data_IF_329823213513
#
_entry.id   IF_329823213513
#
_cell.length_a   1.000
_cell.length_b   1.000
_cell.length_c   1.000
_cell.angle_alpha   90.00
_cell.angle_beta   90.00
_cell.angle_gamma   90.00
#
_symmetry.space_group_name_H-M   'P 1'
#
loop_
_entity.id
_entity.type
_entity.pdbx_description
1 polymer ?
#
# COMPACT_ATOMS: atom_id res chain seq x y z
N UNK A 1 22.84 9.93 -13.90
CA UNK A 1 21.83 9.44 -14.70
C UNK A 1 20.45 8.95 -14.35
N UNK A 2 19.68 9.81 -13.76
CA UNK A 2 18.98 9.53 -13.04
C UNK A 2 17.36 8.98 -13.39
N UNK A 3 17.16 7.75 -14.15
CA UNK A 3 15.97 6.60 -13.82
C UNK A 3 15.86 6.92 -12.41
N UNK A 4 14.82 7.60 -12.08
CA UNK A 4 13.82 7.31 -10.62
C UNK A 4 12.81 5.50 -11.31
N UNK A 5 13.79 5.18 -11.20
CA UNK A 5 13.12 3.29 -10.89
C UNK A 5 11.75 3.64 -10.33
N UNK A 6 10.85 3.50 -10.93
CA UNK A 6 9.76 3.65 -9.94
C UNK A 6 9.80 2.20 -8.67
N UNK A 7 9.25 2.61 -7.60
CA UNK A 7 9.25 1.69 -6.55
C UNK A 7 8.27 0.35 -6.88
N UNK A 8 8.87 -0.81 -7.24
CA UNK A 8 8.22 -1.81 -7.12
C UNK A 8 7.65 -2.64 -5.87
N UNK A 9 6.33 -1.88 -5.47
CA UNK A 9 6.40 -2.55 -4.64
C UNK A 9 5.59 -4.04 -4.32
N UNK A 10 4.94 -4.53 -5.35
CA UNK A 10 4.98 -5.96 -5.37
C UNK A 10 6.15 -6.94 -5.44
N UNK A 11 7.52 -6.35 -5.81
CA UNK A 11 8.54 -6.90 -5.49
C UNK A 11 9.08 -6.93 -3.89
N UNK A 12 8.92 -5.81 -3.31
CA UNK A 12 8.98 -5.79 -1.82
C UNK A 12 7.66 -6.60 -1.32
N UNK A 13 6.68 -7.12 -1.80
CA UNK A 13 5.68 -8.17 -0.88
C UNK A 13 6.38 -9.15 -1.03
N UNK A 14 6.58 -9.87 -2.77
CA UNK A 14 7.50 -10.91 -2.97
C UNK A 14 8.27 -11.27 -2.09
N UNK A 15 9.29 -10.32 -1.46
CA UNK A 15 10.14 -10.49 -0.21
C UNK A 15 9.83 -10.76 0.86
N UNK A 16 9.14 -10.15 1.33
CA UNK A 16 8.11 -10.32 2.56
C UNK A 16 7.08 -11.15 2.85
N UNK A 17 6.34 -11.81 1.74
CA UNK A 17 5.36 -12.72 1.89
C UNK A 17 6.25 -14.01 2.76
N UNK A 18 7.45 -15.01 2.16
CA UNK A 18 7.71 -15.65 2.69
C UNK A 18 8.53 -15.52 4.09
N UNK A 19 9.49 -14.17 4.06
CA UNK A 19 9.96 -14.18 5.32
C UNK A 19 8.65 -14.51 6.24
N UNK A 20 7.82 -14.02 6.64
CA UNK A 20 6.74 -13.56 7.07
C UNK A 20 6.13 -14.85 7.20
N UNK A 21 5.96 -15.06 6.41
CA UNK A 21 5.10 -16.91 6.17
C UNK A 21 3.80 -16.61 6.04
N UNK A 22 3.27 -15.55 5.20
CA UNK A 22 1.82 -14.49 5.26
C UNK A 22 1.81 -14.45 4.05
N UNK A 23 0.10 -13.68 4.00
CA UNK A 23 -0.24 -13.03 2.75
C UNK A 23 0.10 -11.64 3.51
N UNK A 24 0.34 -10.94 1.65
CA UNK A 24 0.86 -9.28 2.18
C UNK A 24 0.67 -8.99 1.37
N UNK A 25 -0.22 -7.20 1.67
CA UNK A 25 -0.83 -6.32 1.40
C UNK A 25 -0.42 -4.92 1.56
N UNK A 26 0.12 -4.30 0.71
CA UNK A 26 0.22 -2.98 0.64
C UNK A 26 -0.37 -2.06 0.39
N UNK A 27 -1.00 -1.23 0.69
CA UNK A 27 -1.91 -0.33 0.62
C UNK A 27 -1.71 0.96 1.10
N UNK A 28 -2.19 1.82 -0.21
CA UNK A 28 -2.18 3.33 0.33
C UNK A 28 -3.62 3.88 0.93
N UNK A 29 -3.52 5.10 1.15
CA UNK A 29 -4.59 5.90 1.96
C UNK A 29 -5.95 6.18 0.91
N UNK A 30 -6.13 5.51 -0.18
CA UNK A 30 -7.19 5.36 -1.21
C UNK A 30 -7.73 3.73 -1.08
N UNK A 31 -7.07 2.85 -1.24
CA UNK A 31 -7.37 1.44 -0.94
C UNK A 31 -6.99 1.22 -1.84
N UNK A 32 -5.57 1.33 -2.83
CA UNK A 32 -4.99 0.93 -4.01
C UNK A 32 -4.50 -0.14 -3.78
N UNK A 33 -4.02 -1.61 -3.86
CA UNK A 33 -3.35 -2.28 -3.60
C UNK A 33 -1.74 -2.29 -4.56
N UNK A 34 -1.00 -1.47 -3.82
CA UNK A 34 0.16 -0.91 -4.31
C UNK A 34 1.09 -1.99 -4.63
N UNK A 35 1.07 -3.18 -3.86
CA UNK A 35 1.65 -4.56 -3.57
C UNK A 35 1.13 -5.77 -3.05
N UNK A 36 1.11 -6.91 -3.83
CA UNK A 36 0.73 -7.99 -3.20
C UNK A 36 1.40 -9.12 -3.21
N UNK A 37 1.14 -9.86 -2.18
CA UNK A 37 1.90 -11.24 -2.80
C UNK A 37 1.94 -12.28 -1.55
N UNK A 38 1.33 -13.46 -1.90
CA UNK A 38 0.85 -14.98 -0.75
C UNK A 38 1.78 -15.95 -1.18
N UNK A 39 2.27 -16.92 -0.22
CA UNK A 39 3.30 -17.73 -0.60
C UNK A 39 2.18 -19.26 -0.52
N UNK A 40 1.29 -18.78 0.08
CA UNK A 40 -0.57 -19.71 -0.13
C UNK A 40 -1.25 -19.38 -1.40
N UNK A 41 -1.67 -20.22 -1.92
CA UNK A 41 -3.05 -20.04 -2.74
C UNK A 41 -4.53 -19.81 -1.65
N UNK A 42 -4.61 -19.35 -0.91
CA UNK A 42 -5.68 -18.51 -0.50
C UNK A 42 -6.87 -18.10 -2.05
N UNK A 43 -6.97 -18.45 -2.82
CA UNK A 43 -7.63 -17.97 -4.27
C UNK A 43 -9.37 -18.53 -3.90
N UNK A 44 -10.19 -17.18 -3.84
CA UNK A 44 -12.03 -17.32 -4.27
C UNK A 44 -12.07 -16.28 -5.42
N UNK A 45 -13.26 -16.10 -5.34
CA UNK A 45 -13.37 -15.20 -6.45
C UNK A 45 -13.65 -14.06 -5.91
N UNK A 46 -13.45 -14.42 -4.71
CA UNK A 46 -13.81 -12.72 -3.95
C UNK A 46 -12.24 -11.50 -3.39
N UNK A 47 -11.40 -12.57 -3.55
CA UNK A 47 -10.04 -12.22 -3.58
C UNK A 47 -9.88 -11.99 -4.85
N UNK A 48 -10.00 -12.90 -5.89
CA UNK A 48 -9.72 -12.46 -7.04
C UNK A 48 -9.73 -11.61 -7.63
N UNK A 49 -11.35 -10.97 -7.34
CA UNK A 49 -11.19 -10.03 -8.01
C UNK A 49 -10.66 -8.58 -7.01
N UNK A 50 -10.63 -8.69 -5.96
CA UNK A 50 -10.32 -7.61 -5.40
C UNK A 50 -8.73 -7.61 -6.03
N UNK A 51 -8.00 -8.60 -5.89
CA UNK A 51 -6.42 -8.55 -6.60
C UNK A 51 -6.55 -7.95 -7.51
N UNK A 52 -7.36 -8.67 -8.83
CA UNK A 52 -7.57 -7.74 -10.17
C UNK A 52 -8.01 -6.67 -10.32
N UNK A 53 -8.77 -6.12 -9.58
CA UNK A 53 -9.30 -4.59 -9.51
C UNK A 53 -8.04 -3.42 -8.56
N UNK A 54 -7.29 -4.22 -7.59
CA UNK A 54 -6.18 -3.49 -7.45
C UNK A 54 -6.69 -2.44 -6.07
N UNK A 55 -8.11 -2.85 -5.64
CA UNK A 55 -8.69 -1.95 -4.63
C UNK A 55 -9.29 -2.81 -3.86
N UNK A 56 -9.41 -2.34 -2.48
CA UNK A 56 -9.95 -3.18 -1.16
C UNK A 56 -11.54 -2.19 -1.15
N UNK A 57 -12.25 -3.19 -0.36
CA UNK A 57 -13.49 -2.30 -0.29
C UNK A 57 -13.30 -1.15 0.39
N UNK A 58 -14.19 -0.14 0.55
CA UNK A 58 -14.44 1.15 1.26
C UNK A 58 -14.23 0.63 2.76
N UNK A 59 -15.23 -0.18 3.19
CA UNK A 59 -15.34 -0.61 4.19
C UNK A 59 -14.27 -0.85 5.06
N UNK A 60 -13.93 -2.27 4.77
CA UNK A 60 -12.32 -2.43 5.14
C UNK A 60 -11.40 -1.05 5.06
N UNK A 61 -11.40 -0.23 3.97
CA UNK A 61 -10.06 0.64 4.18
C UNK A 61 -10.48 1.37 5.20
N UNK A 62 -11.64 2.05 5.47
CA UNK A 62 -12.54 2.84 6.34
C UNK A 62 -11.94 2.59 7.59
N UNK A 63 -11.87 1.06 7.72
CA UNK A 63 -11.70 0.03 9.23
C UNK A 63 -10.53 0.79 9.04
N UNK A 64 -9.32 0.19 8.85
CA UNK A 64 -8.04 0.34 8.90
C UNK A 64 -7.04 1.69 8.68
N UNK A 65 -8.25 3.05 8.63
CA UNK A 65 -7.84 3.87 8.64
C UNK A 65 -7.45 4.58 10.35
N UNK A 66 -8.15 3.83 10.73
CA UNK A 66 -8.90 3.90 11.88
C UNK A 66 -7.81 3.63 12.52
N UNK A 67 -6.67 2.54 12.81
CA UNK A 67 -5.75 2.05 13.15
C UNK A 67 -4.45 2.79 13.29
N UNK A 68 -4.33 3.41 14.25
CA UNK A 68 -3.29 4.31 14.55
C UNK A 68 -2.27 3.89 15.01
N UNK A 69 -2.20 2.45 15.87
CA UNK A 69 -0.56 1.72 16.41
C UNK A 69 -1.18 0.22 15.77
N UNK A 70 -0.32 -0.21 15.61
CA UNK A 70 0.11 -1.75 15.19
C UNK A 70 -1.07 -2.62 15.74
N UNK A 71 -1.84 -3.32 15.16
CA UNK A 71 -2.58 -3.84 15.69
C UNK A 71 -2.23 -5.35 15.33
N UNK A 72 -2.26 -6.49 16.35
CA UNK A 72 -1.86 -7.38 16.00
C UNK A 72 -2.46 -8.66 16.53
N UNK A 73 -2.44 -9.70 15.73
CA UNK A 73 -3.16 -11.03 15.65
C UNK A 73 -4.90 -10.89 15.65
N UNK A 74 -5.15 -10.00 14.85
CA UNK A 74 -6.60 -10.13 14.86
C UNK A 74 -7.35 -11.06 14.19
N UNK A 75 -8.15 -11.77 14.99
CA UNK A 75 -9.28 -13.08 14.99
C UNK A 75 -9.97 -12.59 13.41
N UNK A 76 -10.57 -13.87 12.85
CA UNK A 76 -11.39 -13.80 11.72
C UNK A 76 -12.33 -13.28 11.80
N UNK A 77 -13.00 -13.16 13.61
CA UNK A 77 -14.32 -12.89 13.68
C UNK A 77 -14.65 -10.68 13.66
N UNK A 78 -13.30 -10.45 13.53
CA UNK A 78 -12.98 -8.68 13.28
C UNK A 78 -13.01 -8.68 12.01
N UNK A 79 -13.83 -6.90 12.10
CA UNK A 79 -14.05 -6.30 10.63
C UNK A 79 -12.38 -6.34 9.92
N UNK A 80 -11.62 -6.41 10.73
CA UNK A 80 -10.53 -6.24 10.04
C UNK A 80 -9.71 -7.24 9.74
N UNK A 81 -10.34 -8.72 9.95
CA UNK A 81 -9.42 -9.86 9.55
C UNK A 81 -9.57 -9.53 7.46
N UNK A 82 -8.08 -10.20 6.46
CA UNK A 82 -7.88 -9.93 5.68
C UNK A 82 -8.75 -11.44 5.51
N UNK A 83 -9.19 -11.98 5.79
CA UNK A 83 -9.41 -13.60 5.78
C UNK A 83 -10.82 -13.44 5.92
N UNK A 84 -11.89 -13.17 4.83
CA UNK A 84 -13.37 -13.21 5.16
C UNK A 84 -14.25 -14.83 6.34
N UNK A 85 -15.49 -14.52 6.74
CA UNK A 85 -15.48 -15.57 7.50
C UNK A 85 -16.25 -16.75 6.62
N UNK A 86 -16.68 -16.47 5.17
CA UNK A 86 -16.88 -17.38 4.30
C UNK A 86 -15.73 -18.03 4.04
N UNK A 87 -14.69 -17.81 3.94
CA UNK A 87 -13.14 -19.05 3.73
C UNK A 87 -13.09 -19.66 5.04
N UNK A 88 -13.53 -19.38 6.00
CA UNK A 88 -13.16 -19.95 7.40
C UNK A 88 -13.89 -21.65 7.57
N UNK A 89 -14.64 -21.70 7.03
CA UNK A 89 -15.79 -22.42 6.55
C UNK A 89 -14.57 -24.22 5.92
N UNK A 90 -13.73 -23.61 5.12
CA UNK A 90 -13.11 -24.39 4.30
C UNK A 90 -11.23 -24.72 4.93
N UNK A 91 -11.33 -23.94 5.92
CA UNK A 91 -10.13 -24.23 6.66
C UNK A 91 -10.37 -24.31 7.98
N UNK A 92 -9.76 -25.70 8.41
CA UNK A 92 -10.26 -26.17 9.74
C UNK A 92 -9.42 -24.97 10.80
N UNK A 93 -9.18 -23.72 10.79
CA UNK A 93 -8.00 -23.68 11.77
C UNK A 93 -8.29 -22.13 12.21
N UNK A 94 -7.89 -21.37 12.65
CA UNK A 94 -7.66 -19.92 13.33
C UNK A 94 -6.49 -19.27 11.99
N UNK A 95 -7.10 -17.62 11.83
CA UNK A 95 -6.56 -16.63 11.14
C UNK A 95 -6.23 -15.99 12.19
N UNK A 96 -4.88 -14.94 11.25
CA UNK A 96 -4.38 -13.92 12.01
C UNK A 96 -4.03 -13.02 11.44
N UNK A 97 -4.88 -11.58 11.52
CA UNK A 97 -4.28 -10.36 10.62
C UNK A 97 -3.55 -9.58 11.71
N UNK A 98 -2.46 -8.98 11.06
CA UNK A 98 -2.00 -7.76 11.39
C UNK A 98 -1.89 -6.85 10.66
N UNK A 99 -2.68 -5.56 11.22
CA UNK A 99 -2.17 -3.90 10.42
C UNK A 99 -1.16 -3.20 10.91
N UNK A 100 -0.61 -2.80 10.20
CA UNK A 100 0.47 -2.12 10.31
C UNK A 100 0.31 -0.39 10.02
N UNK A 101 -0.15 0.50 10.47
CA UNK A 101 0.37 1.86 9.99
C UNK A 101 1.30 2.17 9.12
N UNK A 102 1.79 2.73 8.18
CA UNK A 102 2.34 2.99 7.40
C UNK A 102 2.21 4.26 7.75
N UNK A 103 3.75 5.27 7.84
CA UNK A 103 3.98 6.74 8.59
C UNK A 103 5.34 7.05 7.79
N UNK A 104 5.03 8.16 7.36
CA UNK A 104 6.51 8.97 7.04
C UNK A 104 6.17 10.46 6.97
N UNK A 105 7.06 11.33 7.15
CA UNK A 105 7.13 12.92 6.79
C UNK A 105 5.67 13.13 7.61
N UNK A 106 5.34 12.80 9.32
CA UNK A 106 4.33 13.37 9.88
C UNK A 106 3.22 12.85 9.43
N UNK A 107 3.00 12.23 8.27
CA UNK A 107 1.72 11.48 7.35
C UNK A 107 1.33 10.27 8.01
N UNK A 108 0.22 9.68 7.54
CA UNK A 108 -0.66 8.43 6.73
C UNK A 108 0.16 8.45 5.72
N UNK A 109 0.56 7.14 5.60
CA UNK A 109 1.04 6.97 4.22
C UNK A 109 0.35 6.10 3.23
N UNK A 110 -0.06 5.01 4.11
CA UNK A 110 -0.84 3.89 3.96
C UNK A 110 -1.04 2.40 5.15
N UNK A 111 -0.89 1.14 4.64
CA UNK A 111 -1.61 0.56 5.51
C UNK A 111 -0.57 -1.00 5.21
N UNK A 112 0.69 -1.31 5.69
CA UNK A 112 0.79 -2.97 5.55
C UNK A 112 -0.30 -3.56 6.43
N UNK A 113 -1.27 -4.80 5.49
CA UNK A 113 -1.68 -5.83 6.22
C UNK A 113 -0.97 -6.98 5.63
N UNK A 114 -0.98 -8.22 6.88
CA UNK A 114 0.04 -9.07 6.73
C UNK A 114 -1.07 -9.98 7.30
N UNK A 115 -1.24 -11.88 6.85
CA UNK A 115 -2.55 -12.44 7.35
C UNK A 115 -1.77 -13.76 6.85
N UNK A 116 -2.11 -14.59 7.95
CA UNK A 116 -1.65 -16.68 7.93
C UNK A 116 -2.69 -16.97 8.87
N UNK A 117 -2.89 -18.65 8.36
CA UNK A 117 -3.61 -19.39 9.00
C UNK A 117 -2.68 -19.87 9.86
N UNK A 118 -3.52 -20.53 10.81
CA UNK A 118 -2.91 -21.75 11.99
C UNK A 118 -1.53 -21.43 13.08
N UNK A 119 -1.09 -19.96 12.66
CA UNK A 119 0.07 -19.80 13.58
C UNK A 119 0.06 -18.19 13.79
N UNK A 120 -0.26 -17.76 14.91
CA UNK A 120 -0.03 -16.50 15.52
C UNK A 120 1.56 -15.55 15.42
N UNK A 121 1.04 -14.34 15.52
CA UNK A 121 2.81 -13.72 14.98
C UNK A 121 3.27 -13.31 16.29
N UNK A 122 4.56 -13.80 16.24
CA UNK A 122 5.20 -13.85 17.35
C UNK A 122 5.99 -12.29 17.48
N UNK A 123 7.10 -11.88 18.57
CA UNK A 123 7.77 -10.75 18.38
C UNK A 123 8.56 -10.91 17.60
N UNK A 124 9.16 -11.16 16.67
CA UNK A 124 10.18 -11.58 16.14
C UNK A 124 9.51 -11.02 14.71
N UNK A 125 8.74 -11.78 14.77
CA UNK A 125 7.65 -11.57 13.07
C UNK A 125 6.67 -9.77 13.38
N UNK A 126 6.84 -9.27 14.54
CA UNK A 126 6.56 -7.96 14.45
C UNK A 126 7.60 -7.07 14.05
N UNK A 127 8.54 -7.25 14.99
CA UNK A 127 10.29 -6.56 14.83
C UNK A 127 10.03 -6.26 13.23
N UNK A 128 10.46 -7.70 12.56
CA UNK A 128 10.69 -7.18 10.80
C UNK A 128 9.59 -6.47 10.55
N UNK A 129 8.17 -7.01 10.62
CA UNK A 129 6.86 -6.25 10.20
C UNK A 129 7.28 -4.60 10.27
N UNK A 130 7.51 -4.15 11.77
CA UNK A 130 7.86 -2.77 11.67
C UNK A 130 8.31 -2.47 10.97
N UNK A 131 9.46 -2.85 10.69
CA UNK A 131 10.85 -2.82 9.96
C UNK A 131 10.41 -2.16 8.55
N UNK A 132 9.72 -3.62 8.10
CA UNK A 132 9.14 -3.15 6.51
C UNK A 132 8.25 -2.27 6.45
N UNK A 133 7.43 -1.95 7.12
CA UNK A 133 6.43 -0.95 7.57
C UNK A 133 7.33 0.56 7.50
N UNK A 134 8.14 0.11 7.61
CA UNK A 134 9.28 1.71 7.75
C UNK A 134 10.29 1.86 6.60
N UNK A 135 10.32 0.96 5.93
CA UNK A 135 10.57 0.81 4.48
C UNK A 135 9.74 1.26 3.62
N UNK A 136 8.71 0.64 3.59
CA UNK A 136 7.68 0.72 2.66
C UNK A 136 7.29 2.49 2.42
N UNK A 137 7.36 2.89 4.12
CA UNK A 137 6.89 5.00 3.97
C UNK A 137 7.58 5.15 3.25
N UNK A 138 9.33 4.98 3.63
CA UNK A 138 10.09 5.80 3.26
C UNK A 138 9.76 5.81 1.29
N UNK A 139 9.83 4.48 0.97
CA UNK A 139 9.72 4.27 -0.57
C UNK A 139 8.24 5.01 -1.19
N UNK A 140 7.17 4.92 -0.40
CA UNK A 140 6.06 5.33 -0.51
C UNK A 140 6.10 7.24 -0.56
N UNK A 141 6.95 7.81 0.26
CA UNK A 141 7.57 9.55 0.60
C UNK A 141 8.17 9.87 0.02
N UNK A 142 9.15 8.72 -1.17
CA UNK A 142 9.87 9.28 -1.84
C UNK A 142 8.66 9.54 -3.54
N UNK A 143 8.06 8.43 -3.84
CA UNK A 143 7.74 8.53 -5.19
C UNK A 143 6.40 9.37 -4.83
N UNK A 144 5.81 10.26 -3.73
CA UNK A 144 4.90 10.61 -3.83
C UNK A 144 6.12 12.49 -3.90
N UNK A 145 6.81 12.69 -3.31
CA UNK A 145 7.43 13.34 -3.18
C UNK A 145 8.31 13.82 -5.00
N UNK A 146 8.62 12.82 -5.04
CA UNK A 146 8.85 12.55 -7.15
C UNK A 146 7.56 13.07 -7.83
N UNK A 147 6.30 12.52 -7.55
CA UNK A 147 5.33 13.27 -8.33
C UNK A 147 4.99 14.72 -8.14
N UNK A 148 5.22 15.43 -7.14
CA UNK A 148 4.70 16.99 -6.61
C UNK A 148 6.41 17.72 -7.58
N UNK A 149 7.15 17.14 -7.62
CA UNK A 149 8.18 17.44 -7.88
C UNK A 149 7.82 17.99 -9.56
N UNK A 150 7.67 16.78 -10.22
CA UNK A 150 7.17 16.24 -11.52
C UNK A 150 5.85 17.49 -11.91
N UNK A 151 5.35 17.36 -10.83
CA UNK A 151 4.07 17.96 -11.17
C UNK A 151 4.20 20.19 -11.54
N UNK A 152 5.28 20.19 -9.95
CA UNK A 152 5.70 21.29 -10.44
C UNK A 152 6.57 22.05 -11.49
N UNK A 153 7.32 20.50 -11.82
CA UNK A 153 7.92 21.35 -12.84
C UNK A 153 7.22 21.78 -14.57
N UNK A 154 6.34 20.67 -14.57
CA UNK A 154 5.36 20.63 -15.44
C UNK A 154 4.65 21.70 -15.55
N UNK A 155 4.26 22.82 -14.52
CA UNK A 155 3.43 23.53 -14.18
C UNK A 155 4.26 24.93 -15.01
N UNK A 156 5.56 24.80 -14.00
CA UNK A 156 6.53 26.19 -14.71
C UNK A 156 6.56 26.20 -15.91
N UNK A 157 7.02 25.05 -16.73
CA UNK A 157 7.13 24.66 -18.23
C UNK A 157 5.96 25.40 -18.92
N UNK A 158 4.79 25.27 -18.41
CA UNK A 158 3.65 25.15 -19.27
C UNK A 158 3.52 26.81 -19.00
N UNK A 159 3.76 27.30 -17.88
CA UNK A 159 3.99 28.79 -17.51
C UNK A 159 4.67 29.87 -18.39
N UNK A 160 5.49 29.34 -18.54
CA UNK A 160 6.96 29.41 -19.02
C UNK A 160 6.62 29.95 -20.76
N UNK A 161 5.94 28.27 -21.35
CA UNK A 161 5.62 28.69 -22.87
C UNK A 161 4.37 29.51 -22.86
N UNK A 162 3.08 29.64 -21.97
CA UNK A 162 2.45 30.24 -21.68
C UNK A 162 2.95 32.00 -21.88
N UNK A 163 3.96 32.64 -21.08
CA UNK A 163 4.74 33.72 -21.30
C UNK A 163 5.53 33.77 -22.66
N UNK A 164 5.94 33.03 -23.30
CA UNK A 164 6.61 33.40 -24.53
C UNK A 164 5.23 33.40 -25.69
N UNK A 165 4.45 32.68 -25.89
CA UNK A 165 3.30 33.42 -26.35
C UNK A 165 2.73 34.28 -26.44
N UNK A 166 2.25 34.69 -25.29
CA UNK A 166 2.23 35.99 -24.88
C UNK A 166 2.79 37.24 -25.48
N UNK A 167 4.30 37.30 -25.32
CA UNK A 167 5.42 38.04 -25.17
C UNK A 167 5.41 38.14 -27.34
N UNK A 168 5.00 36.95 -27.70
CA UNK A 168 4.91 37.00 -29.15
C UNK A 168 3.99 37.53 -29.99
N UNK A 169 2.71 37.64 -29.24
CA UNK A 169 1.84 38.31 -29.77
C UNK A 169 1.81 39.65 -29.71
N UNK A 170 2.54 40.44 -28.96
CA UNK A 170 2.85 41.45 -28.23
C UNK A 170 3.56 42.14 -29.49
N UNK A 171 4.85 41.27 -29.80
CA UNK A 171 5.62 41.81 -30.73
C UNK A 171 4.83 41.70 -32.40
N UNK A 172 4.33 40.75 -32.50
CA UNK A 172 3.44 41.16 -33.74
C UNK A 172 2.14 41.83 -34.05
N UNK A 173 1.95 42.40 -33.17
CA UNK A 173 0.65 43.67 -32.81
C UNK A 173 1.56 45.08 -33.48
N UNK A 174 2.83 45.24 -33.02
CA UNK A 174 3.65 46.55 -32.83
C UNK A 174 3.91 46.58 -34.88
#
# INVERSE_FOLDING_TARGET
EGRHDNVDFEAMAMRLSPILDSVVYILDTEGNILGYDSIVDYSNERMEKIIQDRKVPKAYLDATLKVYATKVNIPFQDSLSIFPEEEQERFEGNSYTVILPIRGGGERLGTLVIGRMDSDFKDDDLVLAEYASTVVGIEILHEKQDKEKNLARDKDMVNMALNSLSFSEKEAIE
#
